data_IF_089229028257
#
_entry.id   IF_089229028257
#
_cell.length_a   1.000
_cell.length_b   1.000
_cell.length_c   1.000
_cell.angle_alpha   90.00
_cell.angle_beta   90.00
_cell.angle_gamma   90.00
#
_symmetry.space_group_name_H-M   'P 1'
#
loop_
_entity.id
_entity.type
_entity.pdbx_description
1 polymer ?
#
# COMPACT_ATOMS: atom_id res chain seq x y z
N UNK A 1 -15.07 -22.09 -17.33
CA UNK A 1 -15.87 -22.97 -16.04
C UNK A 1 -15.67 -23.49 -14.75
N UNK A 2 -15.30 -22.17 -14.03
CA UNK A 2 -14.41 -22.95 -12.29
C UNK A 2 -15.50 -23.42 -11.69
N UNK A 3 -14.61 -25.01 -11.57
CA UNK A 3 -15.04 -26.00 -10.39
C UNK A 3 -15.32 -25.38 -8.60
N UNK A 4 -16.60 -24.87 -8.37
CA UNK A 4 -17.04 -24.78 -7.02
C UNK A 4 -16.58 -26.31 -5.99
N UNK A 5 -15.86 -26.18 -4.80
CA UNK A 5 -15.86 -27.25 -4.40
C UNK A 5 -16.81 -26.61 -2.97
N UNK A 6 -17.84 -27.32 -2.66
CA UNK A 6 -18.57 -27.38 -1.98
C UNK A 6 -18.07 -28.32 -0.66
N UNK A 7 -17.69 -28.21 0.37
CA UNK A 7 -17.24 -28.96 1.46
C UNK A 7 -18.32 -29.29 2.07
N UNK A 8 -19.45 -30.52 1.88
CA UNK A 8 -20.51 -30.98 2.36
C UNK A 8 -19.43 -31.47 3.68
N UNK A 9 -19.85 -31.46 5.21
CA UNK A 9 -19.75 -31.58 6.49
C UNK A 9 -20.08 -33.54 6.55
N UNK A 10 -19.30 -34.23 6.61
CA UNK A 10 -19.57 -35.74 6.73
C UNK A 10 -19.29 -35.70 8.51
N UNK A 11 -20.99 -35.51 9.04
CA UNK A 11 -21.60 -35.67 10.65
C UNK A 11 -20.85 -36.99 11.00
N UNK A 12 -20.30 -38.22 10.79
CA UNK A 12 -19.90 -39.03 11.32
C UNK A 12 -17.99 -39.29 11.57
N UNK A 13 -17.50 -38.56 10.82
CA UNK A 13 -16.06 -38.12 11.21
C UNK A 13 -15.33 -38.17 12.35
N UNK A 14 -14.78 -39.21 13.28
CA UNK A 14 -14.16 -39.27 14.47
C UNK A 14 -13.24 -37.86 14.75
N UNK A 15 -13.15 -36.48 15.93
CA UNK A 15 -12.56 -35.54 15.48
C UNK A 15 -11.17 -35.87 15.49
N UNK A 16 -10.41 -35.38 14.47
CA UNK A 16 -8.80 -35.42 14.43
C UNK A 16 -8.56 -34.27 15.74
N UNK A 17 -7.79 -34.93 16.57
CA UNK A 17 -7.23 -34.34 17.74
C UNK A 17 -6.10 -33.72 16.90
N UNK A 18 -5.55 -32.74 16.40
CA UNK A 18 -3.87 -31.89 16.18
C UNK A 18 -3.78 -31.83 17.80
N UNK A 19 -2.34 -32.55 17.67
CA UNK A 19 -1.80 -32.40 18.90
C UNK A 19 -0.89 -30.98 18.78
N UNK A 20 -0.50 -30.36 20.35
CA UNK A 20 0.51 -29.12 19.97
C UNK A 20 1.15 -29.08 19.64
N UNK A 21 1.77 -30.36 19.18
CA UNK A 21 3.38 -30.38 18.91
C UNK A 21 3.93 -30.03 17.43
N UNK A 22 3.00 -30.10 16.84
CA UNK A 22 2.69 -29.91 15.30
C UNK A 22 3.17 -28.11 14.71
N UNK A 23 4.01 -27.63 15.81
CA UNK A 23 4.78 -26.16 15.66
C UNK A 23 6.23 -26.46 15.61
N UNK A 24 6.48 -26.86 14.33
CA UNK A 24 8.15 -26.57 13.46
C UNK A 24 8.27 -24.79 13.02
N UNK A 25 7.47 -23.56 14.15
CA UNK A 25 7.92 -22.50 13.58
C UNK A 25 9.67 -22.72 12.90
N UNK A 26 9.41 -22.36 11.79
CA UNK A 26 10.94 -22.03 10.40
C UNK A 26 11.78 -21.41 11.50
N UNK A 27 13.03 -21.85 12.39
CA UNK A 27 13.97 -21.42 12.81
C UNK A 27 14.56 -20.06 12.24
N UNK A 28 14.29 -19.14 10.85
CA UNK A 28 14.91 -18.36 10.17
C UNK A 28 14.23 -16.84 10.56
N UNK A 29 13.02 -16.39 11.52
CA UNK A 29 12.90 -15.10 12.36
C UNK A 29 14.50 -15.23 12.90
N UNK A 30 15.36 -14.00 12.75
CA UNK A 30 16.79 -13.88 13.04
C UNK A 30 16.40 -13.48 14.81
N UNK A 31 16.81 -14.75 15.46
CA UNK A 31 17.15 -14.19 17.11
C UNK A 31 18.33 -12.69 16.68
N UNK A 32 18.08 -11.61 17.03
CA UNK A 32 18.65 -10.72 17.73
C UNK A 32 17.89 -10.56 19.33
N UNK A 33 18.51 -11.31 20.14
CA UNK A 33 18.33 -10.87 21.89
C UNK A 33 20.24 -9.81 21.64
N UNK A 34 19.46 -9.08 22.49
CA UNK A 34 20.66 -8.00 22.84
C UNK A 34 19.93 -7.78 24.30
N UNK A 35 20.13 -8.12 25.32
CA UNK A 35 20.22 -7.77 26.40
C UNK A 35 20.67 -6.19 26.92
N UNK A 36 19.82 -5.42 28.00
CA UNK A 36 20.42 -4.82 28.89
C UNK A 36 19.13 -3.98 29.22
N UNK A 37 18.66 -4.38 30.47
CA UNK A 37 17.39 -3.87 31.55
C UNK A 37 18.02 -2.30 32.19
N UNK A 38 16.98 -1.59 33.18
CA UNK A 38 16.13 -0.50 32.48
C UNK A 38 16.53 0.52 33.55
N UNK A 39 16.62 1.81 32.31
CA UNK A 39 16.18 2.98 33.24
C UNK A 39 15.01 3.86 32.39
N UNK A 40 14.47 4.82 33.61
CA UNK A 40 13.38 4.98 33.72
C UNK A 40 12.94 6.45 32.36
N UNK A 41 12.32 5.96 31.39
CA UNK A 41 11.45 6.82 30.93
C UNK A 41 10.67 6.41 30.02
N UNK A 42 9.35 6.83 29.84
CA UNK A 42 7.97 6.69 29.50
C UNK A 42 8.27 6.38 28.20
N UNK A 43 8.69 5.06 27.12
CA UNK A 43 8.81 5.12 25.81
C UNK A 43 7.88 2.95 25.32
N UNK A 44 6.96 3.60 24.71
CA UNK A 44 6.53 2.16 24.70
C UNK A 44 7.27 0.97 24.20
N UNK A 45 7.43 0.06 24.87
CA UNK A 45 8.27 -1.29 24.94
C UNK A 45 7.71 -1.89 23.55
N UNK A 46 8.40 -1.91 22.54
CA UNK A 46 8.17 -2.66 21.28
C UNK A 46 8.28 -4.20 21.94
N UNK A 47 7.61 -4.83 22.18
CA UNK A 47 7.05 -6.19 22.43
C UNK A 47 7.57 -6.89 20.82
N UNK A 48 9.48 -7.53 20.89
CA UNK A 48 10.06 -8.29 19.53
C UNK A 48 8.67 -9.26 19.29
N UNK A 49 7.90 -8.88 18.66
CA UNK A 49 6.64 -10.03 18.19
C UNK A 49 6.51 -9.83 16.30
N UNK A 50 6.06 -11.01 15.92
CA UNK A 50 6.36 -10.92 14.59
C UNK A 50 5.63 -10.27 13.57
N UNK A 51 4.35 -9.49 13.85
CA UNK A 51 3.57 -8.98 13.83
C UNK A 51 3.87 -7.76 14.28
N UNK A 52 4.64 -7.13 15.13
CA UNK A 52 5.08 -5.68 15.54
C UNK A 52 3.79 -5.38 16.05
N UNK A 53 3.19 -5.91 17.13
CA UNK A 53 2.20 -5.46 17.93
C UNK A 53 2.67 -4.55 18.83
N UNK A 54 2.04 -3.44 19.03
CA UNK A 54 2.17 -2.34 20.16
C UNK A 54 2.18 -3.38 21.21
N UNK A 55 1.81 -4.07 22.24
CA UNK A 55 1.69 -4.50 23.72
C UNK A 55 1.81 -6.14 23.33
N UNK A 56 2.57 -6.83 24.51
CA UNK A 56 1.54 -8.08 24.23
C UNK A 56 0.17 -8.61 23.95
N UNK A 57 0.22 -9.40 22.60
CA UNK A 57 -1.03 -9.38 22.21
C UNK A 57 -1.97 -10.35 22.88
N UNK A 58 -3.07 -10.73 23.15
CA UNK A 58 -4.09 -12.07 23.53
C UNK A 58 -3.92 -13.13 22.25
N UNK A 59 -3.92 -14.43 22.80
CA UNK A 59 -3.86 -15.20 22.39
C UNK A 59 -5.18 -15.58 20.69
N UNK A 60 -6.44 -14.62 21.41
CA UNK A 60 -7.13 -14.26 20.32
C UNK A 60 -6.90 -13.28 19.56
N UNK A 61 -5.77 -12.32 19.65
CA UNK A 61 -5.49 -11.71 18.56
C UNK A 61 -4.12 -11.95 17.76
N UNK A 62 -3.43 -12.95 18.43
CA UNK A 62 -2.15 -13.85 17.92
C UNK A 62 -3.24 -14.87 17.18
N UNK A 63 -3.85 -15.81 17.24
CA UNK A 63 -4.65 -16.62 15.87
C UNK A 63 -5.14 -15.78 14.89
N UNK A 64 -5.63 -14.18 15.25
CA UNK A 64 -6.15 -13.55 14.07
C UNK A 64 -5.42 -13.11 13.15
N UNK A 65 -4.10 -12.73 13.96
CA UNK A 65 -2.93 -12.26 12.93
C UNK A 65 -2.16 -13.39 12.23
N UNK A 66 -2.46 -14.99 12.92
CA UNK A 66 -2.04 -15.47 12.07
C UNK A 66 -2.51 -16.18 10.79
N UNK A 67 -4.17 -16.48 11.46
CA UNK A 67 -5.20 -16.98 10.12
C UNK A 67 -4.82 -15.56 8.89
N UNK A 68 -5.14 -14.04 9.22
CA UNK A 68 -4.61 -13.44 8.18
C UNK A 68 -3.10 -13.62 7.37
N UNK A 69 -2.19 -14.02 8.12
CA UNK A 69 -0.86 -13.80 7.17
C UNK A 69 -1.38 -15.19 6.24
N UNK A 70 -1.34 -16.05 6.95
CA UNK A 70 -1.81 -17.63 6.03
C UNK A 70 -2.84 -17.40 4.83
N UNK A 71 -3.98 -16.77 5.03
CA UNK A 71 -4.84 -16.11 3.69
C UNK A 71 -3.73 -15.25 2.49
N UNK A 72 -3.02 -14.33 2.87
CA UNK A 72 -2.00 -13.58 2.73
C UNK A 72 -1.24 -14.51 1.40
N UNK A 73 -0.40 -15.64 2.31
CA UNK A 73 0.34 -16.77 1.80
C UNK A 73 -0.11 -16.92 0.47
N UNK A 74 -1.09 -17.87 1.32
CA UNK A 74 -2.05 -18.98 0.41
C UNK A 74 -2.82 -18.07 -1.02
N UNK A 75 -2.69 -16.52 -1.16
CA UNK A 75 -3.04 -15.67 -1.65
C UNK A 75 -4.79 -16.02 -2.33
N UNK A 76 -5.57 -16.47 -0.93
CA UNK A 76 -7.20 -16.83 -1.35
C UNK A 76 -7.86 -15.68 -0.90
N UNK A 77 -9.11 -16.00 -0.43
CA UNK A 77 -10.42 -15.23 -0.06
C UNK A 77 -10.32 -15.87 1.46
N UNK A 78 -10.54 -15.50 2.41
CA UNK A 78 -10.51 -15.98 3.93
C UNK A 78 -11.69 -14.85 4.54
N UNK A 79 -12.35 -15.79 5.06
CA UNK A 79 -13.81 -15.13 6.21
C UNK A 79 -13.56 -15.51 7.33
N UNK A 80 -13.54 -14.30 8.20
CA UNK A 80 -12.71 -14.32 9.66
C UNK A 80 -13.93 -13.60 10.78
N UNK A 81 -14.56 -14.19 11.62
CA UNK A 81 -14.89 -13.91 12.69
C UNK A 81 -14.08 -13.65 13.82
N UNK A 82 -14.50 -12.74 14.44
CA UNK A 82 -14.11 -12.48 16.13
C UNK A 82 -15.00 -11.71 16.92
N UNK A 83 -14.86 -11.29 18.42
CA UNK A 83 -15.79 -11.06 19.15
C UNK A 83 -15.28 -9.56 18.83
N UNK A 84 -16.60 -8.95 19.07
CA UNK A 84 -16.03 -6.84 19.33
C UNK A 84 -15.17 -7.08 20.52
N UNK A 85 -14.81 -5.75 20.11
CA UNK A 85 -13.78 -5.28 22.13
C UNK A 85 -12.55 -6.34 21.70
N UNK A 86 -11.96 -7.40 20.88
CA UNK A 86 -11.13 -7.72 20.85
C UNK A 86 -9.56 -7.19 20.06
N UNK A 87 -9.81 -5.91 19.75
CA UNK A 87 -8.86 -5.26 18.96
C UNK A 87 -8.69 -5.87 17.65
N UNK A 88 -9.18 -6.08 16.99
CA UNK A 88 -9.97 -6.43 15.29
C UNK A 88 -9.32 -5.78 14.38
N UNK A 89 -9.42 -4.28 14.77
CA UNK A 89 -8.65 -3.25 13.86
C UNK A 89 -6.98 -3.21 13.87
N UNK A 90 -6.83 -3.03 14.89
CA UNK A 90 -5.12 -2.91 15.39
C UNK A 90 -4.51 -4.63 15.03
N UNK A 91 -4.97 -5.55 15.22
CA UNK A 91 -5.03 -7.06 15.23
C UNK A 91 -4.34 -6.84 13.14
N UNK A 92 -6.09 -6.56 12.72
CA UNK A 92 -5.61 -6.38 11.41
C UNK A 92 -4.83 -5.96 10.85
N UNK A 93 -4.34 -4.23 10.91
CA UNK A 93 -3.47 -3.49 10.58
C UNK A 93 -2.09 -4.19 10.61
N UNK A 94 -1.67 -5.04 11.94
CA UNK A 94 -0.35 -5.32 12.60
C UNK A 94 0.03 -6.65 11.44
N UNK A 95 -1.48 -7.39 11.29
CA UNK A 95 -0.85 -8.74 10.26
C UNK A 95 -0.43 -8.21 8.99
N UNK A 96 -1.52 -7.26 8.02
CA UNK A 96 -1.34 -6.42 7.01
C UNK A 96 -0.19 -6.05 6.69
N UNK A 97 0.20 -5.52 7.43
CA UNK A 97 1.44 -3.89 7.51
C UNK A 97 2.77 -5.14 7.85
N UNK A 98 2.55 -6.20 8.55
CA UNK A 98 4.13 -7.03 8.57
C UNK A 98 3.92 -7.79 7.58
N UNK A 99 2.63 -8.43 6.56
CA UNK A 99 2.98 -9.12 5.47
C UNK A 99 3.23 -7.92 4.40
N UNK A 100 2.70 -6.67 4.04
CA UNK A 100 3.16 -6.30 3.26
C UNK A 100 4.46 -5.50 3.34
N UNK A 101 5.57 -5.25 4.80
CA UNK A 101 6.93 -5.52 4.87
C UNK A 101 7.89 -6.46 4.24
N UNK A 102 7.20 -7.68 4.51
CA UNK A 102 7.93 -8.83 4.75
C UNK A 102 7.57 -9.12 2.97
N UNK A 103 6.79 -9.06 2.15
CA UNK A 103 6.57 -9.06 0.50
C UNK A 103 7.29 -8.39 -0.07
N UNK A 104 7.95 -6.58 0.83
CA UNK A 104 8.65 -5.64 0.33
C UNK A 104 10.08 -6.27 -0.03
N UNK A 105 10.50 -6.69 1.14
CA UNK A 105 11.45 -7.03 1.54
C UNK A 105 12.16 -8.68 0.49
N UNK A 106 10.91 -9.65 0.35
CA UNK A 106 11.30 -10.63 -0.36
C UNK A 106 11.32 -10.19 -1.92
N UNK A 107 10.71 -9.49 -2.24
CA UNK A 107 10.50 -8.37 -3.66
C UNK A 107 12.22 -7.82 -4.12
N UNK A 108 13.06 -7.24 -2.74
CA UNK A 108 13.96 -7.04 -3.09
C UNK A 108 14.83 -8.04 -3.25
N UNK A 109 14.79 -9.22 -1.94
CA UNK A 109 16.11 -10.25 -1.96
C UNK A 109 15.84 -11.17 -3.92
N UNK A 110 14.66 -11.15 -4.30
CA UNK A 110 14.38 -11.50 -5.71
C UNK A 110 14.81 -11.05 -6.54
N UNK A 111 15.34 -9.25 -6.58
CA UNK A 111 16.47 -8.84 -7.03
C UNK A 111 17.43 -9.07 -7.12
N UNK A 112 17.77 -9.03 -6.06
CA UNK A 112 19.69 -9.73 -6.31
C UNK A 112 19.59 -10.70 -6.28
N UNK A 113 18.65 -11.52 -5.90
CA UNK A 113 19.20 -13.12 -6.49
C UNK A 113 19.31 -13.31 -7.84
N UNK A 114 18.37 -12.72 -8.45
CA UNK A 114 18.25 -13.04 -10.02
C UNK A 114 19.69 -12.04 -10.60
N UNK A 115 20.24 -10.74 -10.29
CA UNK A 115 21.19 -10.64 -10.21
C UNK A 115 22.21 -11.00 -9.71
N UNK A 116 22.51 -11.65 -9.05
CA UNK A 116 23.47 -13.03 -8.12
C UNK A 116 24.02 -13.83 -9.17
N UNK A 117 22.63 -14.34 -9.98
CA UNK A 117 22.74 -15.69 -10.64
C UNK A 117 23.00 -15.05 -12.30
N UNK A 118 22.94 -13.94 -12.63
CA UNK A 118 23.34 -13.21 -13.96
C UNK A 118 24.54 -13.17 -13.66
N UNK A 119 25.42 -12.47 -12.55
CA UNK A 119 26.85 -12.42 -12.63
C UNK A 119 27.46 -14.16 -12.28
N UNK A 120 26.63 -14.65 -11.94
CA UNK A 120 27.21 -16.26 -11.80
C UNK A 120 27.72 -16.60 -13.58
N UNK A 121 26.44 -16.61 -14.10
CA UNK A 121 25.94 -17.08 -15.70
C UNK A 121 27.05 -16.58 -16.25
N UNK A 122 27.01 -14.95 -15.98
CA UNK A 122 28.13 -14.06 -16.90
C UNK A 122 29.95 -14.61 -16.60
N UNK A 123 30.41 -15.51 -15.54
CA UNK A 123 31.50 -15.99 -15.23
C UNK A 123 31.85 -17.48 -15.96
N UNK A 124 30.45 -18.09 -16.43
CA UNK A 124 30.98 -19.00 -16.54
C UNK A 124 30.72 -19.49 -18.32
N UNK A 125 29.87 -18.21 -18.65
CA UNK A 125 30.48 -17.89 -20.01
C UNK A 125 31.48 -17.32 -20.93
N UNK A 126 32.47 -17.00 -19.92
CA UNK A 126 33.73 -16.88 -20.61
C UNK A 126 34.32 -18.00 -20.65
N UNK A 127 34.04 -19.45 -20.61
CA UNK A 127 34.86 -20.75 -21.11
C UNK A 127 34.48 -21.74 -21.60
N UNK A 128 33.06 -21.16 -22.02
CA UNK A 128 31.49 -22.20 -22.60
C UNK A 128 32.07 -22.28 -24.00
N UNK A 129 31.56 -23.68 -24.75
CA UNK A 129 31.51 -23.80 -26.01
C UNK A 129 30.17 -23.12 -26.46
N UNK A 130 30.66 -22.72 -27.62
CA UNK A 130 29.54 -22.14 -28.74
C UNK A 130 27.63 -22.52 -28.22
N UNK A 131 27.64 -24.28 -27.90
CA UNK A 131 26.25 -24.18 -27.56
C UNK A 131 25.62 -24.10 -26.26
N UNK A 132 26.77 -24.01 -25.03
CA UNK A 132 26.40 -24.37 -23.92
C UNK A 132 26.45 -22.26 -23.61
N UNK A 133 27.34 -22.04 -24.42
CA UNK A 133 27.13 -20.16 -24.73
C UNK A 133 26.03 -19.84 -24.58
N UNK A 134 25.53 -20.14 -25.89
CA UNK A 134 23.78 -19.85 -26.36
C UNK A 134 22.68 -20.03 -25.31
N UNK A 135 22.85 -21.16 -24.70
CA UNK A 135 22.12 -21.38 -23.60
C UNK A 135 22.14 -20.58 -22.56
N UNK A 136 23.34 -20.48 -21.59
CA UNK A 136 23.69 -19.79 -20.91
C UNK A 136 23.58 -18.40 -20.90
N UNK A 137 23.01 -17.62 -22.26
CA UNK A 137 23.33 -16.57 -22.65
C UNK A 137 21.51 -16.14 -22.64
N UNK A 138 20.84 -17.18 -23.23
CA UNK A 138 19.22 -17.14 -23.11
C UNK A 138 18.72 -17.57 -21.61
N UNK A 139 19.60 -18.37 -20.78
CA UNK A 139 19.09 -18.09 -18.93
C UNK A 139 19.38 -16.73 -18.58
N UNK A 140 20.67 -15.79 -18.56
CA UNK A 140 20.89 -14.55 -17.98
C UNK A 140 19.94 -13.48 -18.69
N UNK A 141 19.64 -13.95 -20.01
CA UNK A 141 18.55 -12.58 -20.35
C UNK A 141 17.35 -12.83 -19.61
N UNK A 142 16.70 -14.10 -19.62
CA UNK A 142 15.72 -14.10 -18.76
C UNK A 142 15.55 -14.21 -17.16
N UNK A 143 16.58 -14.18 -16.48
CA UNK A 143 17.14 -13.51 -15.12
C UNK A 143 17.28 -11.97 -14.83
N UNK A 144 17.97 -11.46 -16.14
CA UNK A 144 18.12 -10.33 -16.19
C UNK A 144 16.80 -9.37 -16.26
N UNK A 145 16.16 -9.87 -17.37
CA UNK A 145 14.61 -9.13 -17.36
C UNK A 145 14.11 -9.11 -16.06
N UNK A 146 13.48 -10.76 -15.40
CA UNK A 146 13.05 -10.62 -14.32
C UNK A 146 13.44 -9.86 -13.42
N UNK A 147 14.73 -9.39 -13.50
CA UNK A 147 15.31 -8.20 -11.88
C UNK A 147 15.11 -7.39 -12.53
N UNK A 148 15.38 -6.57 -13.68
CA UNK A 148 14.94 -5.51 -14.30
C UNK A 148 13.38 -4.88 -14.35
N UNK A 149 11.94 -5.69 -14.61
CA UNK A 149 11.21 -5.57 -14.61
C UNK A 149 10.31 -5.24 -12.90
N UNK A 150 11.15 -6.05 -12.23
CA UNK A 150 10.42 -5.66 -10.45
C UNK A 150 11.31 -4.41 -10.22
N UNK A 151 12.41 -4.20 -11.07
CA UNK A 151 13.02 -3.24 -10.39
C UNK A 151 12.31 -1.60 -10.98
N UNK A 152 12.13 -1.72 -12.24
CA UNK A 152 11.18 0.21 -12.54
C UNK A 152 10.04 -0.32 -11.95
N UNK A 153 9.60 -0.96 -11.88
CA UNK A 153 8.44 -1.03 -11.13
C UNK A 153 8.39 0.08 -9.48
N UNK A 154 9.60 -0.13 -8.76
CA UNK A 154 9.77 0.26 -7.30
C UNK A 154 10.09 1.17 -7.44
N UNK A 155 11.15 1.25 -8.90
CA UNK A 155 11.64 2.62 -8.97
C UNK A 155 11.24 3.58 -9.69
N UNK A 156 9.57 3.49 -10.31
CA UNK A 156 8.53 4.51 -10.68
C UNK A 156 8.32 4.93 -9.42
N UNK A 157 7.51 4.14 -8.51
CA UNK A 157 6.96 4.60 -7.59
C UNK A 157 7.59 5.48 -6.64
N UNK A 158 8.86 5.19 -6.31
CA UNK A 158 10.04 5.82 -5.43
C UNK A 158 10.02 6.98 -6.03
N UNK A 159 10.36 7.01 -7.50
CA UNK A 159 10.67 8.71 -7.97
C UNK A 159 9.61 9.13 -7.94
N UNK A 160 8.65 8.57 -8.49
CA UNK A 160 7.24 9.77 -8.13
C UNK A 160 6.76 10.16 -7.09
N UNK A 161 7.00 9.70 -6.07
CA UNK A 161 7.10 10.12 -4.48
C UNK A 161 8.23 10.91 -4.25
N UNK A 162 9.56 10.79 -4.34
CA UNK A 162 10.75 11.39 -4.41
C UNK A 162 10.37 12.79 -5.17
N UNK A 163 10.05 12.89 -6.49
CA UNK A 163 9.25 14.20 -7.23
C UNK A 163 8.11 15.02 -6.47
N UNK A 164 6.95 14.26 -5.92
CA UNK A 164 6.05 14.82 -4.99
C UNK A 164 6.38 15.82 -3.82
N UNK A 165 7.59 14.99 -3.16
CA UNK A 165 8.37 15.50 -1.69
C UNK A 165 8.97 16.55 -2.53
N UNK A 166 9.78 16.67 -3.03
CA UNK A 166 10.43 17.99 -3.80
C UNK A 166 9.92 19.21 -4.33
N UNK A 167 8.67 18.66 -4.96
CA UNK A 167 7.76 19.98 -5.22
C UNK A 167 6.85 20.65 -4.03
N UNK A 168 6.90 19.76 -3.41
CA UNK A 168 6.25 20.35 -2.01
C UNK A 168 7.12 21.23 -1.40
N UNK A 169 8.31 20.39 -1.02
CA UNK A 169 9.50 21.36 -0.49
C UNK A 169 9.66 22.81 -1.11
N UNK A 170 9.34 22.43 -2.56
CA UNK A 170 9.63 23.85 -3.24
C UNK A 170 8.37 24.84 -3.04
N UNK A 171 7.04 24.27 -2.70
CA UNK A 171 6.10 25.11 -2.96
C UNK A 171 6.18 26.14 -1.03
N UNK A 172 6.09 24.97 -0.40
CA UNK A 172 6.43 25.53 0.99
C UNK A 172 7.18 26.99 1.19
N UNK A 173 8.53 27.17 0.55
CA UNK A 173 9.54 27.97 0.54
C UNK A 173 9.08 28.79 -0.90
N UNK A 174 8.65 28.84 -1.78
CA UNK A 174 8.47 30.09 -2.73
C UNK A 174 6.56 30.11 -2.62
N UNK A 175 6.05 29.66 -2.42
CA UNK A 175 4.11 29.54 -2.43
C UNK A 175 3.84 29.64 -4.11
N UNK A 176 5.11 28.98 -5.31
CA UNK A 176 5.28 29.05 -6.65
C UNK A 176 4.62 27.38 -6.98
N UNK A 177 3.81 27.76 -8.04
CA UNK A 177 3.79 26.16 -8.67
C UNK A 177 4.30 26.13 -9.59
N UNK A 178 5.56 25.13 -9.54
CA UNK A 178 6.64 24.90 -11.29
C UNK A 178 5.55 23.87 -11.47
N UNK A 179 4.47 24.07 -12.22
CA UNK A 179 3.98 22.87 -12.88
C UNK A 179 4.08 23.43 -14.51
N UNK A 180 4.66 23.33 -15.18
CA UNK A 180 4.26 23.86 -16.64
C UNK A 180 2.71 23.26 -17.31
N UNK A 181 1.96 24.23 -17.25
CA UNK A 181 0.79 24.63 -18.02
C UNK A 181 0.39 23.86 -19.00
N UNK A 182 0.70 22.39 -19.08
CA UNK A 182 0.38 21.45 -20.11
C UNK A 182 -1.23 21.81 -20.10
N UNK A 183 -1.27 22.99 -20.88
CA UNK A 183 -2.62 23.70 -20.96
C UNK A 183 -3.73 22.73 -22.02
N UNK A 184 -4.66 22.58 -21.01
CA UNK A 184 -5.73 21.39 -21.53
C UNK A 184 -5.65 20.18 -21.77
N UNK A 185 -5.88 18.81 -20.91
CA UNK A 185 -5.65 17.70 -21.05
C UNK A 185 -6.64 17.36 -22.22
N UNK A 186 -5.89 17.13 -22.86
CA UNK A 186 -6.31 16.13 -24.37
C UNK A 186 -5.59 14.87 -23.88
N UNK A 187 -6.89 13.99 -23.89
CA UNK A 187 -6.35 12.66 -23.30
C UNK A 187 -5.76 11.58 -24.34
N UNK A 188 -4.21 12.01 -25.10
CA UNK A 188 -3.88 11.35 -25.75
C UNK A 188 -2.02 11.33 -25.21
N UNK A 189 -1.86 11.75 -23.81
CA UNK A 189 -1.12 10.22 -23.87
C UNK A 189 -1.58 9.42 -23.17
N UNK A 190 -1.49 8.15 -23.45
CA UNK A 190 -2.35 7.23 -22.48
C UNK A 190 -1.13 7.14 -21.02
N UNK A 191 -1.40 7.51 -19.29
CA UNK A 191 -0.43 7.28 -18.68
C UNK A 191 0.25 5.62 -19.15
N UNK A 192 1.08 5.54 -19.24
CA UNK A 192 2.03 4.06 -18.78
C UNK A 192 1.12 3.42 -17.54
N UNK A 193 0.53 2.81 -17.65
CA UNK A 193 0.09 1.96 -16.89
C UNK A 193 0.36 1.53 -15.70
N UNK A 194 -0.04 2.22 -14.35
CA UNK A 194 0.88 2.22 -13.47
C UNK A 194 1.41 0.91 -12.80
N UNK A 195 2.73 1.04 -12.00
CA UNK A 195 3.66 -0.02 -11.73
C UNK A 195 2.45 -0.93 -10.25
N UNK A 196 2.38 -2.04 -10.96
CA UNK A 196 1.70 -3.35 -9.99
C UNK A 196 2.18 -3.22 -9.24
N UNK A 197 2.62 -3.06 -7.64
CA UNK A 197 2.70 -3.74 -6.59
C UNK A 197 1.78 -4.32 -5.69
N UNK A 198 2.10 -4.77 -4.87
CA UNK A 198 0.98 -5.17 -3.73
C UNK A 198 0.44 -4.03 -2.84
N UNK A 199 -1.19 -3.65 -2.99
CA UNK A 199 -1.45 -2.39 -2.16
C UNK A 199 -2.14 -3.34 -1.52
N UNK A 200 -2.52 -2.91 -0.28
CA UNK A 200 -3.88 -2.39 1.23
C UNK A 200 -4.78 -2.00 0.72
N UNK A 201 -5.80 -2.36 0.27
CA UNK A 201 -7.36 -1.61 -0.09
C UNK A 201 -8.33 -2.08 1.71
N UNK A 202 -8.21 -1.19 2.37
CA UNK A 202 -8.91 -1.13 3.80
C UNK A 202 -10.56 -0.79 3.15
N UNK A 203 -11.23 -1.28 3.50
CA UNK A 203 -13.00 -1.24 3.26
C UNK A 203 -13.82 -1.15 4.36
N UNK A 204 -14.38 0.10 5.14
CA UNK A 204 -15.22 0.16 6.26
C UNK A 204 -16.59 0.87 5.45
N UNK A 205 -17.68 0.20 6.32
CA UNK A 205 -18.63 0.90 6.22
C UNK A 205 -19.43 2.13 6.31
N UNK A 206 -18.31 2.99 7.46
CA UNK A 206 -18.68 4.35 7.63
C UNK A 206 -17.55 5.14 7.54
N UNK A 207 -17.72 6.06 7.28
CA UNK A 207 -16.29 7.61 7.63
C UNK A 207 -15.81 7.06 9.27
N UNK A 208 -16.24 7.41 9.94
CA UNK A 208 -16.20 7.53 11.25
C UNK A 208 -15.48 5.81 11.49
N UNK A 209 -15.29 4.92 10.57
CA UNK A 209 -14.43 3.65 11.29
C UNK A 209 -13.28 3.97 10.51
N UNK A 210 -13.14 4.77 9.33
CA UNK A 210 -12.39 5.29 8.83
C UNK A 210 -11.18 6.25 9.58
N UNK A 211 -12.08 6.93 10.28
CA UNK A 211 -11.32 7.88 11.63
C UNK A 211 -10.28 7.06 12.66
N UNK A 212 -11.20 6.04 12.95
CA UNK A 212 -10.79 5.06 13.90
C UNK A 212 -9.34 4.49 13.84
N UNK A 213 -9.64 3.69 12.30
CA UNK A 213 -8.70 3.00 11.83
C UNK A 213 -7.31 3.70 11.44
N UNK A 214 -7.44 5.34 11.37
CA UNK A 214 -6.22 5.93 10.99
C UNK A 214 -5.52 6.52 12.19
N UNK A 215 -6.37 6.33 13.79
CA UNK A 215 -6.08 6.08 14.78
C UNK A 215 -5.18 4.98 15.47
N UNK A 216 -6.07 4.23 15.37
CA UNK A 216 -5.17 2.84 15.68
C UNK A 216 -3.89 2.59 14.33
N UNK A 217 -4.03 3.22 13.33
CA UNK A 217 -2.90 3.15 12.83
C UNK A 217 -1.69 3.80 13.41
N UNK A 218 -1.81 4.55 13.76
CA UNK A 218 -0.77 5.74 14.73
C UNK A 218 -0.18 5.50 15.95
N UNK A 219 -1.02 4.13 16.35
CA UNK A 219 -0.69 3.52 17.53
C UNK A 219 0.51 2.28 17.31
N UNK A 220 0.67 2.06 16.17
CA UNK A 220 1.84 1.28 15.54
C UNK A 220 2.66 1.80 14.97
N UNK A 221 3.81 0.63 15.36
CA UNK A 221 5.22 1.59 14.51
C UNK A 221 5.34 1.71 12.75
N UNK A 222 4.41 1.16 12.12
CA UNK A 222 4.31 1.03 11.02
C UNK A 222 4.06 2.81 10.87
N UNK A 223 4.52 3.11 9.48
CA UNK A 223 3.83 4.32 8.81
C UNK A 223 3.87 4.15 7.44
N UNK A 224 3.03 3.67 6.68
CA UNK A 224 2.76 3.15 5.38
C UNK A 224 1.81 5.07 4.75
N UNK A 225 2.15 4.61 3.75
CA UNK A 225 1.43 5.95 3.11
C UNK A 225 0.06 5.68 2.80
N UNK A 226 -0.60 6.71 3.68
CA UNK A 226 -2.38 6.59 3.60
C UNK A 226 -3.00 7.23 2.14
N UNK A 227 -3.90 6.80 1.67
CA UNK A 227 -4.69 7.61 0.51
C UNK A 227 -6.03 6.98 0.68
N UNK A 228 -6.70 8.02 1.27
CA UNK A 228 -8.73 8.39 1.46
C UNK A 228 -9.26 7.90 -0.07
N UNK A 229 -9.94 7.79 -0.05
CA UNK A 229 -11.07 7.37 -0.98
C UNK A 229 -12.46 7.47 -0.45
N UNK A 230 -13.48 8.45 -1.33
CA UNK A 230 -14.16 9.03 -1.01
C UNK A 230 -15.00 9.68 -2.00
N UNK A 231 -16.62 9.89 -1.59
CA UNK A 231 -17.42 10.57 -2.78
C UNK A 231 -16.77 12.09 -2.71
N UNK A 232 -17.23 12.71 -3.57
CA UNK A 232 -17.30 14.29 -3.77
C UNK A 232 -17.89 15.20 -2.76
N UNK A 233 -19.53 14.77 -1.76
CA UNK A 233 -19.46 15.30 -0.67
C UNK A 233 -18.44 15.07 0.70
N UNK A 234 -16.83 14.55 0.77
CA UNK A 234 -16.51 14.05 1.22
C UNK A 234 -14.99 15.25 0.59
N UNK A 235 -14.23 14.95 -0.23
CA UNK A 235 -13.26 16.18 -0.91
C UNK A 235 -13.81 16.85 -1.60
N UNK A 236 -15.04 17.33 -1.93
CA UNK A 236 -15.30 18.51 -2.79
C UNK A 236 -15.42 19.87 -2.16
N UNK A 237 -14.37 20.74 -1.84
CA UNK A 237 -14.79 21.94 -1.50
C UNK A 237 -15.34 22.83 -2.22
N UNK A 238 -15.98 22.49 -3.19
CA UNK A 238 -17.11 23.36 -4.01
C UNK A 238 -18.11 23.17 -3.58
N UNK A 239 -19.05 24.13 -2.71
CA UNK A 239 -19.84 24.03 -2.11
C UNK A 239 -20.99 24.03 -3.02
N UNK A 240 -21.25 24.53 -4.39
CA UNK A 240 -22.34 24.04 -5.16
C UNK A 240 -22.56 22.88 -5.58
N UNK A 241 -21.60 22.05 -5.67
CA UNK A 241 -21.45 20.67 -5.86
C UNK A 241 -21.39 19.21 -4.45
N UNK A 242 -20.79 19.83 -3.28
CA UNK A 242 -20.73 19.33 -2.28
C UNK A 242 -22.20 19.56 -1.54
N UNK A 243 -23.06 20.36 -1.70
CA UNK A 243 -24.23 20.05 -0.95
C UNK A 243 -25.18 19.80 -1.72
N UNK A 244 -25.34 19.31 -3.15
CA UNK A 244 -26.10 18.29 -3.97
C UNK A 244 -25.94 16.67 -3.31
N UNK A 245 -27.06 16.10 -3.53
CA UNK A 245 -27.23 14.69 -3.27
C UNK A 245 -26.45 14.20 -4.49
N UNK A 246 -25.89 12.56 -4.50
CA UNK A 246 -24.76 12.16 -4.99
C UNK A 246 -24.73 12.57 -6.56
N UNK A 247 -25.97 11.74 -6.87
CA UNK A 247 -25.97 11.58 -8.57
C UNK A 247 -26.10 13.21 -8.85
N UNK A 248 -26.68 14.52 -8.29
CA UNK A 248 -26.75 15.50 -8.82
C UNK A 248 -25.33 15.94 -8.78
N UNK A 249 -24.84 16.03 -7.51
CA UNK A 249 -23.75 16.38 -7.53
C UNK A 249 -22.51 15.69 -8.63
N UNK A 250 -22.80 14.81 -9.00
CA UNK A 250 -21.80 13.62 -10.33
C UNK A 250 -22.75 14.72 -11.61
N UNK A 251 -23.55 14.51 -11.67
CA UNK A 251 -23.54 15.30 -12.85
C UNK A 251 -23.43 16.95 -12.91
N UNK A 252 -23.15 17.48 -11.92
CA UNK A 252 -23.31 18.74 -11.91
C UNK A 252 -21.66 19.59 -11.71
N UNK A 253 -21.06 18.59 -11.35
CA UNK A 253 -19.73 18.48 -11.60
C UNK A 253 -18.69 18.51 -12.78
N UNK A 254 -19.62 17.09 -13.57
CA UNK A 254 -19.42 17.01 -14.75
C UNK A 254 -19.41 18.14 -15.70
N UNK A 255 -20.66 18.82 -15.83
CA UNK A 255 -20.61 19.94 -16.55
C UNK A 255 -19.74 21.38 -16.19
N UNK A 256 -19.20 21.50 -15.19
CA UNK A 256 -18.32 22.32 -14.52
C UNK A 256 -17.15 22.18 -15.38
N UNK A 257 -17.04 20.78 -14.87
CA UNK A 257 -15.67 20.53 -15.88
C UNK A 257 -15.59 20.48 -17.08
N UNK A 258 -16.57 19.86 -17.74
CA UNK A 258 -16.46 20.10 -19.16
C UNK A 258 -16.65 21.43 -19.83
N UNK A 259 -17.12 22.41 -19.32
CA UNK A 259 -17.02 24.34 -19.36
C UNK A 259 -15.92 24.68 -18.82
N UNK A 260 -14.78 24.05 -17.83
CA UNK A 260 -14.15 24.51 -17.87
C UNK A 260 -14.08 25.73 -16.36
N UNK A 261 -15.55 25.95 -15.65
CA UNK A 261 -16.28 26.72 -15.20
C UNK A 261 -15.75 26.24 -13.81
N UNK A 262 -15.49 24.73 -13.14
CA UNK A 262 -15.63 24.76 -11.80
C UNK A 262 -13.72 25.39 -11.18
N UNK A 263 -13.90 26.22 -10.22
CA UNK A 263 -12.87 27.14 -9.42
C UNK A 263 -11.28 26.38 -9.25
N UNK A 264 -11.85 24.79 -8.47
CA UNK A 264 -10.89 23.98 -8.15
C UNK A 264 -10.19 23.09 -8.87
N UNK A 265 -10.87 22.56 -10.05
CA UNK A 265 -10.65 21.41 -11.43
C UNK A 265 -9.77 22.21 -11.96
N UNK A 266 -8.28 22.63 -11.52
CA UNK A 266 -6.97 23.39 -12.83
C UNK A 266 -5.88 22.00 -12.52
N UNK A 267 -5.54 21.66 -13.44
CA UNK A 267 -4.38 20.14 -13.69
C UNK A 267 -3.49 20.78 -12.52
N UNK A 268 -2.49 21.94 -12.71
CA UNK A 268 -1.61 22.56 -11.65
C UNK A 268 -1.81 22.24 -10.39
N UNK A 269 -2.90 22.31 -10.24
CA UNK A 269 -3.27 22.54 -8.42
C UNK A 269 -3.66 21.08 -8.38
N UNK A 270 -4.26 20.18 -9.09
CA UNK A 270 -4.88 18.80 -8.65
C UNK A 270 -3.44 17.95 -8.79
N UNK A 271 -2.48 18.30 -9.43
CA UNK A 271 -1.40 17.26 -9.38
C UNK A 271 -0.62 17.91 -8.32
N UNK A 272 -0.39 19.19 -7.73
CA UNK A 272 0.13 19.91 -6.31
C UNK A 272 -0.55 18.92 -4.90
N UNK A 273 -1.60 19.03 -5.19
CA UNK A 273 -2.49 18.40 -4.19
C UNK A 273 -1.78 17.10 -4.04
N UNK A 274 -2.10 16.11 -5.47
CA UNK A 274 -1.71 14.75 -5.37
C UNK A 274 -0.48 14.60 -4.51
N UNK A 275 0.53 15.88 -5.10
CA UNK A 275 1.93 15.79 -4.53
C UNK A 275 1.78 15.68 -2.77
N UNK A 276 1.31 16.81 -2.53
CA UNK A 276 1.01 16.66 -0.86
C UNK A 276 0.40 15.24 0.15
N UNK A 277 -0.49 15.19 -0.98
CA UNK A 277 -0.67 13.37 -0.54
C UNK A 277 -0.03 12.29 -0.58
N UNK A 278 1.21 12.17 -1.45
CA UNK A 278 2.22 11.20 -1.87
C UNK A 278 3.70 11.73 -1.33
N UNK A 279 3.60 12.82 -0.33
CA UNK A 279 4.37 13.57 0.12
C UNK A 279 4.33 12.93 1.55
N UNK A 280 3.04 12.43 1.88
CA UNK A 280 2.54 11.92 3.34
C UNK A 280 1.73 13.09 4.32
N UNK A 281 1.90 14.17 3.83
CA UNK A 281 0.70 15.38 4.19
C UNK A 281 -0.35 15.66 4.97
N UNK A 282 -1.08 14.64 4.26
CA UNK A 282 -2.37 14.43 4.84
C UNK A 282 -2.85 12.90 4.91
N UNK A 283 -3.37 12.78 5.66
CA UNK A 283 -3.24 11.08 6.37
C UNK A 283 -4.95 10.70 6.91
N UNK A 284 -5.47 11.51 6.66
CA UNK A 284 -6.90 11.09 6.43
C UNK A 284 -8.00 12.17 5.07
N UNK A 285 -9.18 11.83 5.28
CA UNK A 285 -9.94 12.44 4.18
C UNK A 285 -10.12 13.96 4.67
N UNK A 286 -10.39 14.48 6.11
CA UNK A 286 -10.18 16.24 6.89
C UNK A 286 -9.54 16.60 6.24
N UNK A 287 -7.69 15.97 6.00
CA UNK A 287 -6.83 16.48 6.25
C UNK A 287 -6.71 16.95 4.85
N UNK A 288 -6.73 16.28 3.51
CA UNK A 288 -7.28 16.41 2.57
C UNK A 288 -8.35 17.49 2.08
N UNK A 289 -9.45 17.45 2.53
CA UNK A 289 -10.41 18.63 2.12
C UNK A 289 -9.76 19.89 2.82
N UNK A 290 -9.14 19.87 3.69
CA UNK A 290 -8.33 21.33 4.19
C UNK A 290 -7.31 21.29 3.38
N UNK A 291 -6.21 20.64 3.00
CA UNK A 291 -5.53 21.04 2.31
C UNK A 291 -6.00 21.54 0.88
N UNK A 292 -6.93 20.99 0.11
CA UNK A 292 -7.83 21.08 -1.13
C UNK A 292 -8.22 22.42 -0.99
N UNK A 293 -8.74 23.29 0.62
CA UNK A 293 -9.51 24.16 0.48
C UNK A 293 -8.32 25.37 0.43
N UNK A 294 -7.49 24.95 0.90
CA UNK A 294 -6.34 26.09 0.70
C UNK A 294 -5.85 26.08 -0.06
N UNK A 295 -5.39 25.41 -1.14
CA UNK A 295 -4.49 24.95 -2.40
C UNK A 295 -5.70 25.99 -3.46
N UNK A 296 -6.60 25.82 -2.99
CA UNK A 296 -7.75 25.79 -4.44
C UNK A 296 -7.88 24.56 -5.77
N UNK A 297 -7.71 23.12 -4.85
CA UNK A 297 -7.46 22.35 -5.34
C UNK A 297 -8.68 21.33 -5.33
N UNK A 298 -8.76 20.31 -6.41
CA UNK A 298 -9.76 19.34 -6.42
C UNK A 298 -9.26 18.41 -5.45
N UNK A 299 -10.23 18.05 -4.07
CA UNK A 299 -9.75 16.68 -3.30
C UNK A 299 -9.92 15.70 -4.03
N UNK A 300 -11.29 15.07 -4.69
CA UNK A 300 -11.56 14.64 -5.28
C UNK A 300 -10.92 13.43 -6.35
N UNK A 301 -10.41 14.32 -7.61
CA UNK A 301 -8.84 14.33 -8.46
C UNK A 301 -7.81 13.96 -7.70
N UNK A 302 -7.56 14.64 -6.88
CA UNK A 302 -6.08 14.68 -6.50
C UNK A 302 -6.05 13.68 -5.67
N UNK A 303 -6.81 12.96 -4.34
CA UNK A 303 -6.66 11.52 -4.38
C UNK A 303 -6.76 10.37 -4.79
N UNK A 304 -7.76 10.38 -6.26
CA UNK A 304 -7.85 9.33 -7.40
C UNK A 304 -6.25 9.05 -7.81
N UNK A 305 -5.72 10.55 -8.28
CA UNK A 305 -4.59 10.78 -8.53
C UNK A 305 -3.36 9.98 -8.01
N UNK A 306 -3.24 9.91 -6.87
CA UNK A 306 -2.49 9.49 -5.73
C UNK A 306 -2.52 7.96 -5.64
N UNK A 307 -3.33 7.41 -5.83
CA UNK A 307 -3.91 6.05 -5.61
C UNK A 307 -2.80 5.17 -6.20
N UNK A 308 -2.17 5.51 -7.74
CA UNK A 308 -1.45 3.84 -8.45
C UNK A 308 -0.02 4.44 -8.17
N UNK A 309 0.27 5.29 -7.12
CA UNK A 309 1.60 5.71 -6.61
C UNK A 309 1.42 5.24 -5.22
N UNK A 310 0.62 5.01 -4.80
CA UNK A 310 0.71 4.77 -2.99
C UNK A 310 1.58 3.69 -2.88
N UNK A 311 2.22 4.05 -2.33
CA UNK A 311 3.74 2.91 -1.66
C UNK A 311 3.25 2.16 -0.31
#
# INVERSE_FOLDING_TARGET
>A
MKRSRVIENDENAPPKKFHHDDWEIKENIKKTVLTHAPSSDASAHVVDHPYSFPFPPYPTQLKLMSDLYKIFEDKCIGILESPTGTGKTLSSLCAVLSFLEDENQRIQRNIESNREKVKELKTVFVGAEFDEAMKIHKEMREYEEKAEVEEDKLERIRRRISEARSRYDHYQTTQEVEIEDCGNITPEKEPESPPELLKVVYATRTHSQIDQLTAELKRTRFQPRVVSLGSRSVFCPNSEVNKLPNSAAGDKCKDLRETNKCPYYKHSKVVLLSDHILAGITRDAQDVLKESTCLKACGYYASRAAVPFCE
#
